data_IF_032596201597
#
_entry.id   IF_032596201597
#
_cell.length_a   1.000
_cell.length_b   1.000
_cell.length_c   1.000
_cell.angle_alpha   90.00
_cell.angle_beta   90.00
_cell.angle_gamma   90.00
#
_symmetry.space_group_name_H-M   'P 1'
#
loop_
_entity.id
_entity.type
_entity.pdbx_description
1 polymer ?
#
# COMPACT_ATOMS: atom_id res chain seq x y z
N UNK A 1 15.46 -1.10 15.65
CA UNK A 1 14.81 -0.46 14.16
C UNK A 1 13.60 -1.02 13.97
N UNK A 2 13.17 -2.35 14.74
CA UNK A 2 11.51 -2.78 14.52
C UNK A 2 10.54 -1.73 14.75
N UNK A 3 10.88 -0.54 15.67
CA UNK A 3 10.07 0.46 15.69
C UNK A 3 9.50 1.54 14.86
N UNK A 4 11.16 1.54 14.36
CA UNK A 4 10.86 2.74 13.31
C UNK A 4 10.48 1.87 12.22
N UNK A 5 10.45 0.66 11.74
CA UNK A 5 9.71 0.21 10.40
C UNK A 5 8.42 0.18 11.00
N UNK A 6 7.86 -0.02 12.22
CA UNK A 6 6.26 0.50 12.39
C UNK A 6 5.68 2.00 12.59
N UNK A 7 6.90 3.03 12.73
CA UNK A 7 6.76 4.16 12.35
C UNK A 7 5.98 4.53 10.78
N UNK A 8 7.17 4.16 10.29
CA UNK A 8 7.63 4.21 8.57
C UNK A 8 6.30 3.72 7.84
N UNK A 9 6.17 2.25 8.49
CA UNK A 9 4.63 1.71 8.26
C UNK A 9 3.36 2.29 7.62
N UNK A 10 3.20 3.61 8.64
CA UNK A 10 2.33 4.28 8.94
C UNK A 10 1.88 5.64 8.25
N UNK A 11 3.49 6.15 8.70
CA UNK A 11 4.19 7.81 8.04
C UNK A 11 3.90 7.72 6.46
N UNK A 12 4.43 6.65 5.36
CA UNK A 12 4.86 6.63 4.58
C UNK A 12 3.69 6.44 3.59
N UNK A 13 2.34 5.61 4.01
CA UNK A 13 1.40 5.82 3.39
C UNK A 13 0.31 7.48 3.63
N UNK A 14 0.09 7.40 4.59
CA UNK A 14 -0.14 9.24 5.19
C UNK A 14 0.59 10.32 4.16
N UNK A 15 1.92 10.14 4.09
CA UNK A 15 2.88 11.51 3.59
C UNK A 15 2.30 11.20 1.98
N UNK A 16 2.01 10.27 1.16
CA UNK A 16 1.76 9.99 0.03
C UNK A 16 0.30 10.38 0.10
N UNK A 17 -0.46 9.91 0.99
CA UNK A 17 -1.99 10.37 0.59
C UNK A 17 -1.59 12.14 0.49
N UNK A 18 -1.46 12.82 1.48
CA UNK A 18 -1.33 14.61 1.39
C UNK A 18 -0.66 15.11 0.37
N UNK A 19 0.25 14.06 -0.52
CA UNK A 19 1.00 14.73 -1.44
C UNK A 19 -0.26 14.42 -2.98
N UNK A 20 -0.75 13.23 -2.57
CA UNK A 20 -2.59 13.03 -3.61
C UNK A 20 -3.47 13.32 -3.25
N UNK A 21 -3.92 14.11 -2.13
CA UNK A 21 -5.02 15.10 -1.68
C UNK A 21 -5.84 15.66 -2.93
N UNK A 22 -5.34 15.99 -4.12
CA UNK A 22 -5.78 16.20 -5.23
C UNK A 22 -6.74 15.21 -5.93
N UNK A 23 -6.43 14.07 -5.51
CA UNK A 23 -6.79 12.77 -6.11
C UNK A 23 -8.03 12.14 -5.25
N UNK A 24 -8.10 12.41 -4.06
CA UNK A 24 -9.08 11.87 -2.93
C UNK A 24 -9.60 13.42 -2.69
N UNK A 25 -9.68 14.25 -3.39
CA UNK A 25 -10.95 15.14 -3.08
C UNK A 25 -12.68 15.55 -3.55
N UNK A 26 -12.91 16.20 -3.78
CA UNK A 26 -14.54 16.09 -4.35
C UNK A 26 -14.43 16.15 -5.49
N UNK A 27 -13.20 16.60 -6.59
CA UNK A 27 -12.72 16.31 -8.07
C UNK A 27 -12.97 14.91 -8.22
N UNK A 28 -12.88 13.98 -7.53
CA UNK A 28 -13.03 12.63 -7.48
C UNK A 28 -14.26 11.79 -8.02
N UNK A 29 -15.49 12.88 -7.24
CA UNK A 29 -16.45 12.14 -7.80
C UNK A 29 -17.38 12.03 -8.57
N UNK A 30 -17.52 10.84 -8.81
CA UNK A 30 -18.18 10.45 -10.48
C UNK A 30 -19.93 11.27 -10.14
N UNK A 31 -20.34 12.27 -11.09
CA UNK A 31 -21.36 12.77 -11.00
C UNK A 31 -22.57 11.54 -11.33
N UNK A 32 -22.42 10.71 -12.02
CA UNK A 32 -23.41 9.67 -12.13
C UNK A 32 -23.52 8.83 -10.61
N UNK A 33 -22.83 8.66 -9.47
CA UNK A 33 -22.77 7.78 -8.42
C UNK A 33 -22.74 8.11 -7.25
N UNK A 34 -21.88 9.72 -7.29
CA UNK A 34 -21.74 10.00 -6.21
C UNK A 34 -20.66 9.75 -5.32
N UNK A 35 -19.71 8.75 -6.10
CA UNK A 35 -19.06 8.40 -5.42
C UNK A 35 -16.84 8.77 -5.52
N UNK A 36 -17.06 8.62 -4.74
CA UNK A 36 -15.11 9.37 -4.94
C UNK A 36 -14.36 8.26 -4.20
N UNK A 37 -12.55 8.58 -4.58
CA UNK A 37 -12.15 7.53 -3.91
C UNK A 37 -11.78 7.93 -2.53
N UNK A 38 -12.26 6.60 -1.52
CA UNK A 38 -12.18 6.56 -0.14
C UNK A 38 -10.20 6.60 0.69
N UNK A 39 -10.27 7.95 0.93
CA UNK A 39 -8.59 8.17 1.41
C UNK A 39 -8.42 7.10 2.49
N UNK A 40 -9.09 6.82 3.48
CA UNK A 40 -8.71 6.15 4.40
C UNK A 40 -8.52 4.32 4.11
N UNK A 41 -9.69 4.31 3.25
CA UNK A 41 -9.35 3.00 3.28
C UNK A 41 -8.08 2.59 2.18
N UNK A 42 -8.08 3.19 1.09
CA UNK A 42 -6.73 3.16 0.85
C UNK A 42 -5.53 3.15 1.28
N UNK A 43 -5.45 4.12 2.28
CA UNK A 43 -4.58 4.00 3.56
C UNK A 43 -4.53 2.87 4.32
N UNK A 44 -5.54 1.87 4.40
CA UNK A 44 -5.47 1.03 5.62
C UNK A 44 -5.14 -0.47 4.83
N UNK A 45 -5.56 -0.50 3.35
CA UNK A 45 -4.73 -1.53 2.68
C UNK A 45 -3.65 -1.36 2.05
N UNK A 46 -3.23 -0.27 2.26
CA UNK A 46 -1.71 -0.01 1.91
C UNK A 46 -0.69 -0.65 2.87
N UNK A 47 -1.80 -0.19 4.19
CA UNK A 47 -0.53 -0.19 5.87
C UNK A 47 -0.37 -2.19 5.89
N UNK A 48 -2.04 -2.23 5.37
CA UNK A 48 -1.92 -3.82 5.48
C UNK A 48 -1.51 -4.79 4.77
N UNK A 49 -0.97 -4.26 3.36
CA UNK A 49 -0.41 -5.30 2.21
C UNK A 49 0.81 -5.29 2.69
N UNK A 50 1.87 -3.79 2.90
CA UNK A 50 3.13 -3.55 2.61
C UNK A 50 3.87 -3.09 4.10
N UNK A 51 3.17 -3.27 5.21
CA UNK A 51 3.56 -3.20 6.62
C UNK A 51 4.53 -3.88 7.14
N UNK A 52 4.29 -5.04 7.19
CA UNK A 52 4.75 -6.19 7.67
C UNK A 52 5.72 -6.77 6.73
N UNK A 53 6.16 -6.34 5.23
CA UNK A 53 7.93 -6.89 4.94
C UNK A 53 8.42 -5.13 5.27
N UNK A 54 7.79 -4.11 5.33
CA UNK A 54 8.59 -3.05 5.56
C UNK A 54 9.24 -3.24 7.01
N UNK A 55 8.23 -3.36 7.91
CA UNK A 55 8.74 -3.83 9.78
C UNK A 55 9.93 -4.90 9.46
N UNK A 56 9.47 -5.63 8.55
CA UNK A 56 10.54 -6.69 9.10
C UNK A 56 11.66 -6.37 8.64
N UNK A 57 11.96 -5.67 7.40
CA UNK A 57 13.43 -4.96 6.73
C UNK A 57 14.04 -4.10 7.66
N UNK A 58 12.93 -3.20 8.36
CA UNK A 58 13.69 -2.43 9.07
C UNK A 58 13.93 -3.23 10.65
N UNK A 59 13.27 -4.07 11.31
CA UNK A 59 13.81 -5.01 12.09
C UNK A 59 15.07 -6.37 11.58
N UNK A 60 15.28 -6.50 10.73
CA UNK A 60 16.73 -6.87 9.94
C UNK A 60 17.93 -6.75 10.20
N UNK A 61 17.75 -5.01 9.83
CA UNK A 61 18.82 -4.46 10.07
C UNK A 61 19.46 -4.70 11.33
N UNK A 62 19.01 -4.95 12.21
CA UNK A 62 19.44 -4.77 13.52
C UNK A 62 19.97 -6.39 14.32
N UNK A 63 19.89 -7.71 13.41
CA UNK A 63 19.94 -8.95 13.65
C UNK A 63 20.90 -9.54 12.89
N UNK A 64 21.77 -8.88 12.67
CA UNK A 64 23.04 -9.54 11.80
C UNK A 64 23.13 -9.84 10.18
N UNK A 65 21.25 -9.92 9.61
CA UNK A 65 21.28 -10.19 8.60
C UNK A 65 22.13 -9.50 7.22
N UNK A 66 22.27 -9.89 6.46
CA UNK A 66 22.64 -9.61 4.85
C UNK A 66 22.16 -8.51 4.57
N UNK A 67 22.81 -7.24 4.74
CA UNK A 67 21.85 -5.96 4.33
C UNK A 67 21.29 -5.67 3.11
N UNK A 68 22.10 -6.35 2.02
CA UNK A 68 21.00 -6.64 0.83
C UNK A 68 19.61 -7.43 0.96
N UNK A 69 19.70 -8.37 1.42
CA UNK A 69 18.32 -9.00 1.83
C UNK A 69 17.71 -7.97 2.61
N UNK A 70 17.92 -6.81 3.86
CA UNK A 70 17.42 -6.43 4.12
C UNK A 70 16.67 -5.03 3.62
N UNK A 71 17.48 -4.80 2.88
CA UNK A 71 17.21 -3.56 1.54
C UNK A 71 16.17 -3.81 1.01
N UNK A 72 16.14 -5.10 0.45
CA UNK A 72 15.24 -5.45 -0.77
C UNK A 72 13.96 -5.36 0.03
N UNK A 73 13.59 -5.45 1.27
CA UNK A 73 12.89 -5.78 2.46
C UNK A 73 12.02 -4.58 2.30
N UNK A 74 12.72 -3.60 2.86
CA UNK A 74 12.37 -2.17 2.47
C UNK A 74 11.88 -1.24 1.42
N UNK A 75 12.88 -1.60 0.09
CA UNK A 75 11.64 -1.47 -1.23
C UNK A 75 10.61 -2.00 -1.36
N UNK A 76 11.07 -3.36 -1.45
CA UNK A 76 9.38 -3.87 -2.00
C UNK A 76 8.43 -3.59 -0.93
N UNK A 77 8.77 -2.97 0.21
CA UNK A 77 7.61 -2.80 1.23
C UNK A 77 6.70 -1.25 1.00
N UNK A 78 7.81 -0.24 0.42
CA UNK A 78 7.74 0.71 0.20
C UNK A 78 6.70 0.78 -1.09
N UNK A 79 7.04 0.16 -2.42
CA UNK A 79 6.83 -0.35 -3.31
C UNK A 79 4.95 -1.05 -3.53
N UNK A 80 5.20 -1.71 -2.38
CA UNK A 80 3.66 -2.88 -2.08
C UNK A 80 2.95 -1.70 -1.22
N UNK A 81 3.36 -0.76 -0.22
CA UNK A 81 2.27 0.01 0.48
C UNK A 81 1.89 1.11 -0.81
N UNK A 82 3.11 1.67 -1.90
CA UNK A 82 2.40 2.35 -2.44
C UNK A 82 1.09 2.18 -3.48
N UNK A 83 1.14 0.99 -4.07
CA UNK A 83 0.63 0.36 -5.43
C UNK A 83 -1.21 0.73 -4.65
N UNK A 84 -2.11 0.43 -3.48
CA UNK A 84 -3.14 1.18 -2.88
C UNK A 84 -3.33 2.43 -3.15
N UNK A 85 -2.67 3.18 -3.22
CA UNK A 85 -2.40 4.62 -2.52
C UNK A 85 -2.27 4.85 -4.34
N UNK A 86 -2.69 4.55 -5.35
CA UNK A 86 -3.20 4.80 -6.73
C UNK A 86 -4.23 4.17 -7.87
N UNK A 87 -5.36 4.42 -6.74
CA UNK A 87 -6.81 4.20 -7.16
C UNK A 87 -6.79 4.96 -8.71
N UNK A 88 -6.50 5.78 -8.99
CA UNK A 88 -6.54 6.26 -10.27
C UNK A 88 -5.66 6.12 -11.39
N UNK A 89 -4.92 5.01 -11.33
CA UNK A 89 -3.78 4.61 -12.01
C UNK A 89 -4.56 2.79 -12.30
N UNK A 90 -4.77 2.41 -11.25
CA UNK A 90 -5.56 1.12 -11.03
C UNK A 90 -6.72 1.03 -11.71
N UNK A 91 -7.73 2.48 -11.70
CA UNK A 91 -9.03 2.19 -12.41
C UNK A 91 -9.01 2.54 -14.25
N UNK A 92 -7.69 2.64 -14.20
CA UNK A 92 -7.43 2.82 -15.91
C UNK A 92 -6.43 1.17 -16.29
N UNK A 93 -6.37 0.40 -15.46
CA UNK A 93 -6.01 -1.00 -15.66
C UNK A 93 -7.28 -2.11 -15.42
N UNK A 94 -8.11 -1.77 -14.98
CA UNK A 94 -9.77 -2.70 -14.86
C UNK A 94 -10.38 -1.95 -15.88
N UNK A 95 -11.31 -2.97 -16.40
CA UNK A 95 -12.64 -2.77 -16.90
C UNK A 95 -13.84 -2.00 -16.20
N UNK A 96 -13.32 -1.49 -14.45
CA UNK A 96 -14.78 -1.65 -13.80
C UNK A 96 -14.70 -0.08 -12.74
N UNK A 97 -15.34 0.45 -12.57
CA UNK A 97 -14.86 1.91 -11.52
C UNK A 97 -14.04 1.13 -10.23
N UNK A 98 -12.98 1.42 -9.93
CA UNK A 98 -12.46 1.67 -8.55
C UNK A 98 -13.62 1.89 -7.48
N UNK A 99 -13.72 2.64 -7.61
CA UNK A 99 -15.06 3.90 -6.99
C UNK A 99 -16.39 3.14 -6.17
N UNK A 100 -16.61 1.61 -7.24
CA UNK A 100 -17.78 1.07 -6.77
C UNK A 100 -17.50 0.15 -5.67
N UNK A 101 -18.77 -0.72 -5.33
CA UNK A 101 -18.46 -1.50 -4.22
C UNK A 101 -17.87 -2.74 -4.79
N UNK A 102 -17.95 -2.99 -6.20
CA UNK A 102 -16.88 -4.04 -6.85
C UNK A 102 -15.58 -3.84 -7.09
N UNK A 103 -15.24 -2.25 -7.05
CA UNK A 103 -13.97 -1.71 -6.79
C UNK A 103 -13.45 -2.08 -5.84
N UNK A 104 -13.73 -1.40 -4.57
CA UNK A 104 -13.69 -2.03 -3.47
C UNK A 104 -13.16 -3.58 -3.18
N UNK A 105 -13.49 -4.16 -3.24
CA UNK A 105 -13.58 -5.33 -3.36
C UNK A 105 -12.57 -5.72 -3.71
N UNK A 106 -12.16 -5.33 -4.60
CA UNK A 106 -10.90 -5.97 -5.66
C UNK A 106 -9.72 -5.18 -5.27
N UNK A 107 -9.82 -3.80 -4.59
CA UNK A 107 -8.99 -3.39 -4.01
C UNK A 107 -8.33 -4.26 -2.54
N UNK A 108 -9.28 -4.80 -1.49
CA UNK A 108 -9.21 -5.53 -0.44
C UNK A 108 -8.60 -6.94 -1.13
N UNK A 109 -8.96 -7.46 -2.53
CA UNK A 109 -8.04 -8.91 -3.36
C UNK A 109 -6.82 -8.31 -3.39
N UNK A 110 -6.57 -7.40 -4.19
CA UNK A 110 -4.97 -6.69 -4.55
C UNK A 110 -4.21 -6.63 -3.26
N UNK A 111 -4.99 -5.86 -2.33
CA UNK A 111 -4.06 -6.08 -0.65
C UNK A 111 -4.01 -7.21 -0.65
N UNK A 112 -4.71 -7.78 -0.58
CA UNK A 112 -4.52 -9.64 0.05
C UNK A 112 -3.24 -10.70 -0.50
N UNK A 113 -3.69 -10.19 -2.29
CA UNK A 113 -2.27 -10.41 -3.08
C UNK A 113 -1.01 -10.12 -2.86
N UNK A 114 -0.75 -8.48 -2.53
CA UNK A 114 -0.33 -7.64 -2.49
C UNK A 114 0.93 -8.39 -0.70
N UNK A 115 -0.18 -9.03 0.15
CA UNK A 115 0.28 -9.24 1.67
C UNK A 115 1.36 -10.50 1.13
N UNK A 116 0.47 -11.30 0.43
CA UNK A 116 1.11 -12.50 0.47
C UNK A 116 2.43 -12.51 -0.66
N UNK A 117 2.63 -11.68 -1.38
CA UNK A 117 3.83 -11.31 -2.47
C UNK A 117 4.91 -10.65 -1.25
N UNK A 118 4.43 -10.03 -0.25
CA UNK A 118 5.30 -9.56 0.73
C UNK A 118 5.51 -10.43 1.97
N UNK A 119 4.73 -11.83 2.48
CA UNK A 119 5.55 -12.99 2.94
C UNK A 119 5.97 -13.41 2.15
N UNK A 120 6.17 -14.02 0.56
CA UNK A 120 7.19 -15.04 -0.37
C UNK A 120 8.73 -13.61 -0.48
N UNK A 121 8.29 -13.24 -0.34
CA UNK A 121 9.55 -12.57 -0.31
C UNK A 121 10.55 -12.42 0.74
N UNK A 122 9.79 -12.64 1.86
CA UNK A 122 10.09 -12.15 3.37
C UNK A 122 11.14 -13.82 3.82
N UNK A 123 10.49 -14.76 2.49
CA UNK A 123 11.06 -16.34 3.10
C UNK A 123 11.89 -16.93 1.93
N UNK A 124 12.06 -16.06 0.54
CA UNK A 124 13.02 -16.64 0.01
C UNK A 124 14.30 -16.26 0.51
N UNK A 125 14.62 -14.77 1.23
CA UNK A 125 15.75 -14.15 1.59
C UNK A 125 16.82 -15.08 2.34
#
# INVERSE_FOLDING_TARGET
MGAIGLIVMSIYPFLLLLIRIRTFSDSSILKETGLGYHPAYCYLISVFSGGYILVAGFASLNFHFPLTSSFIMIITGFIIQGIPLFPDYINKLVSFEIRSIKGYKFLVFLGIILFFISFIVNYIK
#
